data_IF_688750461620
#
_entry.id   IF_688750461620
#
_cell.length_a   1.000
_cell.length_b   1.000
_cell.length_c   1.000
_cell.angle_alpha   90.00
_cell.angle_beta   90.00
_cell.angle_gamma   90.00
#
_symmetry.space_group_name_H-M   'P 1'
#
loop_
_entity.id
_entity.type
_entity.pdbx_description
1 polymer ?
#
# COMPACT_ATOMS: atom_id res chain seq x y z
N UNK A 1 18.75 -27.13 -30.50
CA UNK A 1 17.59 -26.74 -30.49
C UNK A 1 17.07 -26.28 -28.85
N UNK A 2 18.78 -25.60 -28.37
CA UNK A 2 18.14 -25.06 -27.11
C UNK A 2 18.75 -23.96 -26.47
N UNK A 3 18.63 -22.64 -27.36
CA UNK A 3 19.49 -21.63 -27.22
C UNK A 3 18.33 -20.47 -27.41
N UNK A 4 17.38 -20.69 -27.54
CA UNK A 4 15.83 -19.73 -27.59
C UNK A 4 15.47 -18.39 -26.20
N UNK A 5 15.38 -19.97 -25.29
CA UNK A 5 15.21 -19.56 -23.75
C UNK A 5 16.27 -18.89 -22.82
N UNK A 6 17.59 -18.95 -22.85
CA UNK A 6 18.21 -18.26 -22.35
C UNK A 6 18.55 -16.67 -22.76
N UNK A 7 18.39 -15.93 -23.90
CA UNK A 7 18.13 -14.98 -24.42
C UNK A 7 16.99 -13.98 -23.72
N UNK A 8 15.98 -14.48 -23.86
CA UNK A 8 14.84 -14.09 -23.59
C UNK A 8 14.71 -13.69 -21.75
N UNK A 9 15.40 -14.92 -21.34
CA UNK A 9 15.67 -14.41 -19.73
C UNK A 9 16.04 -13.14 -19.21
N UNK A 10 17.62 -13.43 -19.98
CA UNK A 10 18.48 -11.86 -19.77
C UNK A 10 18.12 -10.72 -19.98
N UNK A 11 17.66 -10.69 -20.83
CA UNK A 11 16.55 -9.23 -21.52
C UNK A 11 15.53 -9.14 -20.44
N UNK A 12 14.93 -9.96 -19.94
CA UNK A 12 14.07 -10.16 -18.83
C UNK A 12 14.08 -9.32 -17.54
N UNK A 13 16.10 -10.00 -16.95
CA UNK A 13 16.41 -9.76 -15.73
C UNK A 13 17.31 -7.89 -16.07
N UNK A 14 17.75 -7.69 -17.17
CA UNK A 14 18.06 -6.53 -17.43
C UNK A 14 17.57 -5.14 -17.64
N UNK A 15 16.03 -5.57 -18.33
CA UNK A 15 14.70 -4.64 -18.18
C UNK A 15 14.12 -4.53 -16.33
N UNK A 16 14.01 -5.56 -15.89
CA UNK A 16 13.77 -5.56 -14.69
C UNK A 16 15.02 -4.82 -13.54
N UNK A 17 15.97 -4.98 -13.36
CA UNK A 17 17.02 -4.16 -12.78
C UNK A 17 16.89 -2.76 -13.29
N UNK A 18 16.53 -2.27 -14.56
CA UNK A 18 16.64 -0.90 -14.95
C UNK A 18 14.98 -0.25 -14.35
N UNK A 19 14.11 -1.38 -14.53
CA UNK A 19 12.53 -0.48 -14.19
C UNK A 19 12.63 -0.43 -12.86
N UNK A 20 13.22 -1.09 -11.79
CA UNK A 20 13.50 -1.10 -10.48
C UNK A 20 14.56 0.07 -10.22
N UNK A 21 15.73 0.35 -11.13
CA UNK A 21 16.00 1.68 -10.48
C UNK A 21 15.77 2.53 -11.13
N UNK A 22 14.44 2.62 -12.20
CA UNK A 22 13.62 3.80 -12.53
C UNK A 22 12.32 3.87 -11.28
N UNK A 23 12.07 3.11 -10.40
CA UNK A 23 10.64 3.02 -9.98
C UNK A 23 11.03 3.51 -8.75
N UNK A 24 12.58 2.76 -8.15
CA UNK A 24 13.15 3.66 -7.14
C UNK A 24 13.85 4.80 -7.12
N UNK A 25 14.34 4.68 -8.24
CA UNK A 25 14.84 6.07 -8.21
C UNK A 25 13.61 7.64 -8.38
N UNK A 26 12.97 6.89 -9.30
CA UNK A 26 11.33 7.81 -9.55
C UNK A 26 10.83 8.25 -8.28
N UNK A 27 10.75 7.07 -7.25
CA UNK A 27 10.30 7.70 -5.65
C UNK A 27 11.02 8.18 -4.49
N UNK A 28 12.58 7.66 -5.39
CA UNK A 28 13.65 8.80 -3.81
C UNK A 28 13.54 10.31 -4.79
N UNK A 29 13.29 10.25 -6.17
CA UNK A 29 13.12 11.64 -6.66
C UNK A 29 11.59 12.26 -6.28
N UNK A 30 10.87 11.76 -6.38
CA UNK A 30 9.50 12.33 -5.85
C UNK A 30 9.06 12.88 -4.67
N UNK A 31 10.65 12.29 -3.59
CA UNK A 31 10.76 12.81 -2.08
C UNK A 31 11.52 14.02 -2.10
N UNK A 32 11.91 14.94 -3.35
CA UNK A 32 12.22 15.90 -3.74
C UNK A 32 11.41 17.16 -3.89
N UNK A 33 10.29 17.34 -3.32
CA UNK A 33 9.34 18.49 -3.19
C UNK A 33 10.09 19.91 -3.63
N UNK A 34 9.57 20.96 -4.19
CA UNK A 34 9.92 22.03 -3.90
C UNK A 34 9.32 23.18 -2.91
N UNK A 35 10.31 23.99 -2.57
CA UNK A 35 9.33 24.65 -1.26
C UNK A 35 8.19 25.42 -1.35
N UNK A 36 8.04 25.59 -2.72
CA UNK A 36 7.08 27.06 -3.37
C UNK A 36 5.66 26.16 -3.44
N UNK A 37 5.47 24.89 -3.35
CA UNK A 37 3.79 24.61 -3.64
C UNK A 37 3.44 23.98 -2.12
N UNK A 38 3.93 24.31 -1.28
CA UNK A 38 3.93 24.16 0.19
C UNK A 38 2.95 25.56 1.03
N UNK A 39 3.04 26.35 0.20
CA UNK A 39 2.83 27.62 1.19
C UNK A 39 1.70 28.14 0.65
N UNK A 40 0.76 27.39 -0.31
CA UNK A 40 -0.78 27.60 -1.25
C UNK A 40 -1.95 26.79 -0.85
N UNK A 41 -1.61 25.71 0.10
CA UNK A 41 -2.59 25.02 0.23
C UNK A 41 -2.94 25.17 1.72
N UNK A 42 -2.04 25.86 2.86
CA UNK A 42 -2.54 25.96 3.95
C UNK A 42 -3.80 26.53 4.68
N UNK A 43 -4.63 27.19 3.91
CA UNK A 43 -5.64 28.01 4.27
C UNK A 43 -6.99 27.71 3.92
N UNK A 44 -7.19 26.58 3.62
CA UNK A 44 -9.16 26.08 3.88
C UNK A 44 -8.82 24.83 3.92
N UNK A 45 -7.96 23.57 4.45
CA UNK A 45 -7.58 22.39 4.51
C UNK A 45 -8.37 22.10 5.98
N UNK A 46 -8.77 22.43 7.40
CA UNK A 46 -8.93 21.95 8.15
C UNK A 46 -10.27 22.27 8.95
N UNK A 47 -11.64 21.76 8.04
CA UNK A 47 -12.74 21.65 8.52
C UNK A 47 -13.40 20.14 7.80
N UNK A 48 -12.46 19.61 7.49
CA UNK A 48 -13.33 18.17 7.29
C UNK A 48 -13.45 17.32 8.13
N UNK A 49 -12.61 17.16 9.39
CA UNK A 49 -11.86 16.35 10.07
C UNK A 49 -12.81 16.72 11.91
N UNK A 50 -13.22 18.01 11.64
CA UNK A 50 -14.03 19.10 12.54
C UNK A 50 -15.48 18.18 12.57
N UNK A 51 -15.87 17.53 11.09
CA UNK A 51 -17.58 17.73 10.68
C UNK A 51 -17.76 16.40 10.20
N UNK A 52 -16.73 15.25 10.21
CA UNK A 52 -16.87 13.83 9.63
C UNK A 52 -17.33 13.18 11.61
N UNK A 53 -18.65 12.58 10.81
CA UNK A 53 -19.44 11.44 11.86
C UNK A 53 -18.49 10.63 12.33
N UNK A 54 -18.42 10.38 13.71
CA UNK A 54 -17.50 9.30 14.53
C UNK A 54 -18.73 8.27 14.39
N UNK A 55 -18.18 7.02 14.05
CA UNK A 55 -18.47 6.13 14.40
C UNK A 55 -18.19 5.60 15.81
N UNK A 56 -18.57 3.92 16.43
CA UNK A 56 -18.53 3.73 17.85
C UNK A 56 -17.28 2.58 17.64
N UNK A 57 -17.41 2.02 16.14
CA UNK A 57 -15.95 0.68 15.72
C UNK A 57 -14.53 1.10 15.98
N UNK A 58 -14.33 0.83 16.37
CA UNK A 58 -12.34 0.85 16.90
C UNK A 58 -11.97 -0.18 15.97
N UNK A 59 -10.66 0.17 15.25
CA UNK A 59 -10.22 -0.87 14.84
C UNK A 59 -8.28 -1.44 15.48
N UNK A 60 -7.82 -2.89 15.35
CA UNK A 60 -7.20 -3.20 16.29
C UNK A 60 -5.87 -2.78 15.33
N UNK A 61 -5.19 -1.76 15.79
CA UNK A 61 -3.83 -1.53 14.88
C UNK A 61 -2.72 -1.80 15.78
N UNK A 62 -2.79 -2.35 16.73
CA UNK A 62 -1.65 -2.59 18.04
C UNK A 62 -0.29 -3.23 17.27
N UNK A 63 -0.60 -3.62 16.70
CA UNK A 63 0.91 -4.45 15.85
C UNK A 63 1.44 -3.86 14.89
N UNK A 64 0.52 -2.48 15.21
CA UNK A 64 1.78 -1.79 14.06
C UNK A 64 2.15 -0.87 15.10
N UNK A 65 2.17 -0.41 15.97
CA UNK A 65 2.86 0.04 17.07
C UNK A 65 4.40 -0.66 17.50
N UNK A 66 5.57 0.28 16.90
CA UNK A 66 7.26 -0.49 17.50
C UNK A 66 7.08 -0.47 19.18
N UNK A 67 7.88 -1.85 19.35
CA UNK A 67 8.12 -2.64 20.28
C UNK A 67 9.67 -1.90 21.33
N UNK A 68 10.16 -1.63 20.23
CA UNK A 68 11.26 -0.99 20.73
C UNK A 68 11.85 0.00 20.17
N UNK A 69 12.85 0.93 19.97
CA UNK A 69 13.75 2.33 19.66
C UNK A 69 14.37 1.78 18.27
N UNK A 70 14.57 0.60 18.09
CA UNK A 70 15.47 -0.10 16.84
C UNK A 70 14.25 -0.72 16.05
N UNK A 71 13.51 -0.63 15.97
CA UNK A 71 12.47 -1.19 15.15
C UNK A 71 12.21 -0.29 14.09
N UNK A 72 12.49 -0.49 12.88
CA UNK A 72 12.06 0.50 11.70
C UNK A 72 10.56 -0.05 10.71
N UNK A 73 10.10 0.95 10.71
CA UNK A 73 8.98 0.53 9.51
C UNK A 73 9.39 -0.02 8.32
N UNK A 74 8.96 -1.32 8.18
CA UNK A 74 9.22 -1.64 6.42
C UNK A 74 8.02 -0.79 5.71
N UNK A 75 8.50 -0.17 4.23
CA UNK A 75 7.88 0.34 2.97
C UNK A 75 6.07 -0.68 3.11
N UNK A 76 5.25 -0.32 3.06
CA UNK A 76 4.19 -1.09 2.17
C UNK A 76 3.96 -1.11 1.42
N UNK A 77 4.13 -2.53 0.37
CA UNK A 77 3.83 -2.64 -1.36
C UNK A 77 1.90 -3.05 -1.39
N UNK A 78 1.56 -2.38 -1.97
CA UNK A 78 -0.57 -3.28 -2.02
C UNK A 78 -0.21 -3.29 -3.62
N UNK A 79 -0.46 -4.26 -3.75
CA UNK A 79 -1.18 -5.20 -4.65
C UNK A 79 -2.75 -4.36 -5.69
N UNK A 80 -2.77 -3.34 -5.63
CA UNK A 80 -4.00 -2.24 -5.52
C UNK A 80 -5.02 -3.18 -6.71
N UNK A 81 -4.29 -3.91 -7.64
CA UNK A 81 -6.29 -4.27 -8.33
C UNK A 81 -6.29 -5.32 -7.89
N UNK A 82 -5.87 -6.16 -6.92
CA UNK A 82 -6.22 -7.07 -5.79
C UNK A 82 -7.18 -6.43 -4.62
N UNK A 83 -6.73 -5.26 -4.35
CA UNK A 83 -7.28 -5.02 -2.93
C UNK A 83 -8.61 -3.85 -3.43
N UNK A 84 -8.44 -3.25 -4.90
CA UNK A 84 -10.25 -2.50 -5.39
C UNK A 84 -10.87 -3.74 -5.93
N UNK A 85 -10.43 -4.81 -6.22
CA UNK A 85 -11.41 -5.96 -6.48
C UNK A 85 -11.88 -6.68 -5.60
N UNK A 86 -11.20 -6.94 -4.20
CA UNK A 86 -12.19 -7.49 -2.98
C UNK A 86 -12.91 -6.22 -2.18
N UNK A 87 -12.53 -4.97 -2.41
CA UNK A 87 -12.84 -4.45 -1.93
C UNK A 87 -14.44 -3.67 -2.90
N UNK A 88 -14.77 -4.37 -3.89
CA UNK A 88 -16.17 -3.96 -4.94
C UNK A 88 -17.53 -3.59 -4.01
N UNK A 89 -17.90 -2.63 -4.52
CA UNK A 89 -19.68 -2.41 -3.88
C UNK A 89 -20.52 -3.27 -4.71
N UNK A 90 -21.59 -3.30 -3.94
CA UNK A 90 -23.20 -3.88 -4.90
C UNK A 90 -23.16 -2.68 -5.65
N UNK A 91 -22.99 -1.37 -5.64
CA UNK A 91 -23.67 -0.03 -6.70
C UNK A 91 -23.18 -0.38 -8.38
N UNK A 92 -21.67 -0.70 -7.83
CA UNK A 92 -20.75 -0.44 -9.45
C UNK A 92 -19.57 -2.00 -9.30
N UNK A 93 -20.52 -3.00 -9.35
CA UNK A 93 -19.92 -4.53 -9.29
C UNK A 93 -18.91 -4.73 -10.73
N UNK A 94 -19.07 -3.87 -11.62
CA UNK A 94 -18.10 -4.21 -12.87
C UNK A 94 -16.58 -3.25 -12.14
N UNK A 95 -16.78 -2.36 -11.82
CA UNK A 95 -15.70 -1.83 -11.60
C UNK A 95 -15.03 -1.37 -10.59
N UNK A 96 -13.71 -1.69 -10.25
CA UNK A 96 -12.53 -2.15 -8.90
C UNK A 96 -13.37 -0.68 -8.03
N UNK A 97 -13.08 -1.23 -6.64
CA UNK A 97 -13.41 -0.06 -5.87
C UNK A 97 -11.87 1.32 -5.44
N UNK A 98 -11.85 1.88 -5.62
CA UNK A 98 -10.76 2.93 -5.47
C UNK A 98 -10.74 3.21 -4.23
N UNK A 99 -12.52 3.72 -3.21
CA UNK A 99 -12.46 4.04 -2.17
C UNK A 99 -11.66 2.89 -1.05
N UNK A 100 -11.97 1.52 -1.61
CA UNK A 100 -11.24 0.68 -0.40
C UNK A 100 -9.29 0.73 -0.37
N UNK A 101 -9.14 1.51 -1.48
CA UNK A 101 -7.81 1.39 -1.49
C UNK A 101 -7.01 2.64 -0.78
N UNK A 102 -7.91 3.96 -1.31
CA UNK A 102 -7.73 4.51 -0.33
C UNK A 102 -8.24 4.50 1.23
N UNK A 103 -8.94 3.90 1.63
CA UNK A 103 -8.88 3.81 3.34
C UNK A 103 -7.74 2.60 3.77
N UNK A 104 -7.18 1.85 2.63
CA UNK A 104 -6.23 0.69 3.22
C UNK A 104 -4.93 1.68 3.54
N UNK A 105 -4.39 2.45 1.66
CA UNK A 105 -3.64 3.43 2.33
C UNK A 105 -3.59 4.44 3.40
N UNK A 106 -4.46 4.87 3.69
CA UNK A 106 -4.95 6.06 5.12
C UNK A 106 -4.51 4.84 6.57
N UNK A 107 -4.77 3.82 6.17
CA UNK A 107 -4.56 2.99 7.64
C UNK A 107 -3.57 2.52 7.64
N UNK A 108 -2.35 2.40 7.14
CA UNK A 108 -0.86 2.43 6.82
C UNK A 108 -0.07 3.69 7.13
N UNK A 109 -0.36 4.77 6.58
CA UNK A 109 -0.13 6.49 6.44
C UNK A 109 -0.12 6.61 8.28
N UNK A 110 -1.60 6.66 8.64
CA UNK A 110 -1.73 7.24 9.80
C UNK A 110 -0.76 6.01 10.72
N UNK A 111 -0.40 5.08 11.08
CA UNK A 111 0.24 4.38 11.68
C UNK A 111 1.90 4.58 11.13
N UNK A 112 1.91 5.80 10.54
CA UNK A 112 3.44 5.97 10.22
C UNK A 112 4.37 5.25 9.54
N UNK A 113 3.71 4.48 8.58
CA UNK A 113 4.38 3.31 7.48
C UNK A 113 3.97 4.45 6.20
N UNK A 114 5.29 3.87 5.34
CA UNK A 114 5.37 4.50 4.04
C UNK A 114 4.93 3.70 3.03
N UNK A 115 3.92 4.03 1.85
CA UNK A 115 3.09 3.25 1.45
C UNK A 115 3.38 3.36 -0.19
N UNK A 116 3.69 2.39 -0.71
CA UNK A 116 3.17 2.45 -2.01
C UNK A 116 2.16 1.37 -2.67
N UNK A 117 1.11 1.83 -3.66
CA UNK A 117 0.44 0.87 -4.26
C UNK A 117 1.03 1.01 -5.67
N UNK A 118 0.53 -0.25 -6.32
CA UNK A 118 1.31 -0.63 -7.75
C UNK A 118 -0.31 -1.51 -8.43
N UNK A 119 -0.28 -0.54 -9.98
CA UNK A 119 -1.49 -0.92 -10.63
C UNK A 119 -1.53 -0.92 -11.63
N UNK A 120 -1.98 -1.02 -12.58
CA UNK A 120 -2.12 -1.27 -14.14
C UNK A 120 -2.63 0.20 -14.80
N UNK A 121 -1.84 0.63 -15.95
CA UNK A 121 -2.47 1.75 -16.37
C UNK A 121 -3.98 2.35 -16.66
N UNK A 122 -5.05 0.91 -16.74
CA UNK A 122 -5.87 0.91 -16.81
C UNK A 122 -7.17 1.07 -16.05
N UNK A 123 -6.45 1.21 -14.82
CA UNK A 123 -7.44 1.61 -13.85
C UNK A 123 -7.44 3.10 -13.84
N UNK A 124 -6.54 4.03 -14.90
CA UNK A 124 -6.98 5.58 -15.34
C UNK A 124 -8.40 5.43 -16.21
N UNK A 125 -8.55 4.34 -16.62
CA UNK A 125 -10.41 4.72 -17.13
C UNK A 125 -11.57 4.51 -16.63
N UNK A 126 -12.60 5.45 -16.58
CA UNK A 126 -13.90 5.72 -16.00
C UNK A 126 -15.06 3.95 -15.68
N UNK A 127 -14.45 3.28 -16.96
CA UNK A 127 -14.91 1.85 -17.43
C UNK A 127 -14.55 0.92 -16.47
N UNK A 128 -13.33 0.93 -15.38
CA UNK A 128 -12.61 0.00 -14.66
C UNK A 128 -12.69 0.41 -13.36
N UNK A 129 -12.65 1.31 -13.03
CA UNK A 129 -12.26 1.85 -11.78
C UNK A 129 -13.68 2.96 -11.27
N UNK A 130 -13.87 2.86 -10.10
CA UNK A 130 -14.82 3.85 -9.24
C UNK A 130 -14.23 5.12 -8.98
N UNK A 131 -15.02 6.26 -9.44
CA UNK A 131 -13.97 7.62 -8.46
C UNK A 131 -12.89 7.86 -9.30
N UNK A 132 -12.30 7.30 -10.62
CA UNK A 132 -10.97 7.57 -11.69
C UNK A 132 -10.19 9.07 -11.13
N UNK A 133 -10.89 10.30 -10.56
CA UNK A 133 -10.34 11.27 -9.75
C UNK A 133 -9.30 11.16 -8.47
N UNK A 134 -9.57 9.97 -7.88
CA UNK A 134 -8.68 9.29 -6.94
C UNK A 134 -7.30 8.98 -7.26
N UNK A 135 -7.63 7.67 -8.33
CA UNK A 135 -6.03 6.89 -8.50
C UNK A 135 -5.74 8.10 -9.37
N UNK A 136 -5.88 8.64 -10.30
CA UNK A 136 -5.38 10.21 -10.71
C UNK A 136 -4.55 10.95 -9.17
N UNK A 137 -4.98 11.48 -8.26
CA UNK A 137 -4.25 12.09 -7.90
C UNK A 137 -3.51 11.45 -6.72
N UNK A 138 -3.56 10.12 -6.41
CA UNK A 138 -2.68 8.93 -6.03
C UNK A 138 -1.69 8.78 -6.85
N UNK A 139 -1.66 8.93 -8.74
CA UNK A 139 -0.36 8.90 -9.00
C UNK A 139 0.41 10.33 -8.79
N UNK A 140 -0.01 11.50 -8.89
CA UNK A 140 0.37 12.64 -8.74
C UNK A 140 1.09 12.69 -7.63
N UNK A 141 0.65 12.38 -6.60
CA UNK A 141 1.04 12.26 -5.05
C UNK A 141 2.17 11.04 -4.82
N UNK A 142 2.55 10.28 -6.13
CA UNK A 142 3.76 9.43 -5.89
C UNK A 142 3.13 8.20 -5.15
N UNK A 143 2.22 8.04 -4.37
CA UNK A 143 1.22 6.93 -3.95
C UNK A 143 1.03 5.54 -4.46
N UNK A 144 0.68 5.98 -5.88
CA UNK A 144 0.55 4.51 -6.81
C UNK A 144 1.72 4.66 -8.03
N UNK A 145 2.07 3.44 -8.23
CA UNK A 145 2.49 3.48 -9.37
C UNK A 145 2.05 2.83 -10.54
N UNK A 146 1.63 3.84 -11.76
CA UNK A 146 1.07 2.68 -12.90
C UNK A 146 2.00 2.51 -14.25
N UNK A 147 2.00 0.82 -14.14
CA UNK A 147 2.75 -0.09 -14.64
C UNK A 147 2.16 -0.13 -16.22
N UNK A 148 3.08 0.35 -17.09
CA UNK A 148 2.71 -0.06 -18.65
C UNK A 148 2.45 -1.44 -18.85
N UNK A 149 1.17 -1.93 -19.21
CA UNK A 149 1.00 -3.05 -19.58
C UNK A 149 -0.03 -3.74 -18.44
N UNK A 150 -0.48 -4.87 -18.82
CA UNK A 150 -1.53 -5.89 -18.40
C UNK A 150 -1.27 -7.06 -17.74
N UNK A 151 0.28 -7.02 -17.71
CA UNK A 151 0.97 -8.56 -17.26
C UNK A 151 2.24 -8.54 -16.54
N UNK A 152 2.62 -7.14 -15.57
CA UNK A 152 3.40 -6.98 -14.88
C UNK A 152 3.46 -6.47 -13.87
N UNK A 153 2.21 -6.13 -13.07
CA UNK A 153 1.78 -5.64 -12.20
C UNK A 153 2.29 -6.07 -10.54
N UNK A 154 1.97 -7.62 -10.69
CA UNK A 154 2.61 -8.80 -10.03
C UNK A 154 4.04 -9.06 -9.95
N UNK A 155 4.47 -8.67 -10.85
CA UNK A 155 6.28 -8.63 -11.04
C UNK A 155 6.63 -6.94 -10.84
N UNK A 156 6.09 -5.93 -10.69
CA UNK A 156 6.66 -4.51 -10.23
C UNK A 156 6.10 -5.16 -8.58
N UNK A 157 5.10 -5.39 -8.24
CA UNK A 157 4.83 -5.63 -6.80
C UNK A 157 5.85 -5.81 -6.09
N UNK A 158 6.49 -7.44 -6.65
CA UNK A 158 7.23 -8.43 -5.77
C UNK A 158 8.50 -7.68 -6.15
N UNK A 159 9.13 -6.82 -6.91
CA UNK A 159 10.32 -6.01 -7.12
C UNK A 159 10.41 -4.95 -6.08
N UNK A 160 9.16 -3.89 -5.93
CA UNK A 160 9.31 -2.99 -5.20
C UNK A 160 9.75 -3.69 -3.96
N UNK A 161 8.82 -4.83 -3.17
CA UNK A 161 9.03 -4.79 -2.39
C UNK A 161 10.40 -5.60 -1.84
N UNK A 162 10.64 -6.30 -2.59
CA UNK A 162 12.22 -6.67 -2.91
C UNK A 162 13.49 -5.33 -2.53
N UNK A 163 13.18 -4.32 -3.43
CA UNK A 163 13.72 -3.74 -3.51
C UNK A 163 13.99 -2.62 -2.44
N UNK A 164 12.75 -2.45 -1.73
CA UNK A 164 12.89 -1.56 -0.05
C UNK A 164 12.60 -2.16 0.98
N UNK A 165 12.94 -3.46 0.41
CA UNK A 165 12.79 -4.71 2.03
C UNK A 165 11.65 -4.39 2.56
N UNK A 166 10.37 -4.30 1.76
CA UNK A 166 8.90 -4.27 2.37
C UNK A 166 8.50 -5.03 2.76
N UNK A 167 7.01 -4.55 2.54
CA UNK A 167 5.76 -6.75 3.19
C UNK A 167 5.01 -5.76 2.58
N UNK A 168 4.05 -7.07 1.48
CA UNK A 168 3.15 -6.79 0.34
C UNK A 168 1.89 -7.18 1.34
N UNK A 169 0.84 -6.11 0.65
CA UNK A 169 -0.57 -6.26 0.64
C UNK A 169 -1.01 -6.78 -0.19
N UNK A 170 -1.77 -7.88 0.07
CA UNK A 170 -2.66 -8.55 -1.40
C UNK A 170 -3.05 -10.01 -0.05
N UNK A 171 -4.27 -9.83 -1.35
CA UNK A 171 -4.49 -11.94 -1.56
C UNK A 171 -3.89 -12.90 -2.27
N UNK A 172 -3.40 -12.59 -3.73
CA UNK A 172 -3.16 -12.93 -4.55
C UNK A 172 -1.18 -14.07 -3.88
N UNK A 173 -1.56 -14.59 -4.24
CA UNK A 173 -0.39 -16.13 -3.91
C UNK A 173 1.14 -15.40 -4.91
N UNK A 174 1.12 -15.05 -5.77
CA UNK A 174 1.85 -14.47 -7.23
C UNK A 174 2.88 -16.15 -7.11
N UNK A 175 2.12 -17.33 -7.08
CA UNK A 175 2.83 -18.68 -7.04
C UNK A 175 3.77 -18.40 -8.44
N UNK A 176 3.37 -18.11 -9.44
CA UNK A 176 4.09 -18.43 -10.77
C UNK A 176 5.08 -17.40 -10.94
N UNK A 177 5.38 -16.40 -10.35
CA UNK A 177 6.40 -15.31 -9.82
C UNK A 177 7.41 -15.61 -8.90
N UNK A 178 6.97 -16.07 -7.85
CA UNK A 178 7.48 -16.54 -6.65
C UNK A 178 8.54 -17.66 -6.73
N UNK A 179 7.83 -18.81 -7.52
CA UNK A 179 8.81 -20.05 -7.77
C UNK A 179 9.97 -19.47 -9.19
N UNK A 180 9.92 -18.45 -9.50
CA UNK A 180 10.83 -18.15 -10.96
C UNK A 180 12.21 -17.23 -10.12
N UNK A 181 12.07 -17.21 -9.38
CA UNK A 181 13.38 -16.49 -8.27
C UNK A 181 13.49 -16.23 -6.89
N UNK A 182 14.70 -17.26 -6.57
CA UNK A 182 14.65 -16.83 -5.30
C UNK A 182 14.86 -15.99 -4.31
N UNK A 183 15.23 -14.86 -5.04
CA UNK A 183 15.09 -13.51 -4.41
C UNK A 183 13.42 -13.06 -3.68
N UNK A 184 12.39 -14.30 -4.25
CA UNK A 184 11.17 -13.23 -3.63
C UNK A 184 10.62 -14.52 -2.78
N UNK A 185 11.28 -15.58 -2.76
CA UNK A 185 11.08 -16.62 -1.46
C UNK A 185 10.95 -15.86 -0.35
N UNK A 186 11.71 -14.64 0.33
CA UNK A 186 11.86 -14.18 1.51
C UNK A 186 10.75 -13.21 1.58
N UNK A 187 10.15 -12.90 0.65
CA UNK A 187 8.84 -12.05 0.62
C UNK A 187 7.96 -13.06 1.03
N UNK A 188 7.71 -14.35 0.67
CA UNK A 188 6.36 -15.39 0.82
C UNK A 188 6.03 -14.99 2.61
N UNK A 189 7.11 -14.97 3.30
CA UNK A 189 6.77 -14.61 5.09
C UNK A 189 6.01 -13.27 4.93
N UNK A 190 6.54 -11.88 3.86
CA UNK A 190 5.95 -10.67 4.48
C UNK A 190 4.68 -10.40 3.41
N UNK A 191 4.11 -11.60 2.73
CA UNK A 191 3.11 -11.10 1.83
C UNK A 191 1.52 -11.67 3.16
N UNK A 192 1.20 -10.03 3.21
CA UNK A 192 -0.06 -10.58 4.02
C UNK A 192 -1.75 -10.31 3.21
N UNK A 193 -2.15 -10.85 3.45
CA UNK A 193 -4.00 -11.18 3.20
C UNK A 193 -4.29 -10.30 4.01
N UNK A 194 -5.31 -9.68 3.51
CA UNK A 194 -6.65 -8.41 3.90
C UNK A 194 -7.50 -9.71 3.85
N UNK A 195 -8.62 -9.32 4.82
CA UNK A 195 -9.91 -9.88 5.42
C UNK A 195 -10.78 -8.33 5.32
N UNK A 196 -11.16 -7.98 4.19
CA UNK A 196 -12.19 -7.27 4.01
C UNK A 196 -13.65 -7.47 5.09
N UNK A 197 -13.85 -6.77 5.48
CA UNK A 197 -15.53 -6.64 6.47
C UNK A 197 -16.17 -5.90 6.15
N UNK A 198 -17.54 -5.80 5.37
CA UNK A 198 -18.58 -4.69 4.95
C UNK A 198 -18.84 -3.46 6.33
N UNK A 199 -18.73 -2.53 6.13
CA UNK A 199 -19.52 -1.28 6.91
C UNK A 199 -21.05 -1.31 6.89
N UNK A 200 -21.77 -1.39 7.96
CA UNK A 200 -23.06 -0.53 7.79
C UNK A 200 -23.31 0.68 7.06
N UNK A 201 -24.09 0.52 6.33
CA UNK A 201 -24.26 2.14 5.52
C UNK A 201 -24.23 3.36 6.42
N UNK A 202 -24.70 3.37 7.51
CA UNK A 202 -24.85 4.14 7.86
C UNK A 202 -22.97 5.04 8.89
N UNK A 203 -22.49 3.81 9.10
CA UNK A 203 -21.03 4.31 8.91
C UNK A 203 -20.06 4.35 8.10
N UNK A 204 -20.42 4.23 7.45
CA UNK A 204 -19.66 4.57 5.99
C UNK A 204 -19.47 6.24 5.59
N UNK A 205 -18.08 5.94 5.40
CA UNK A 205 -17.36 7.69 5.12
C UNK A 205 -17.45 8.46 6.84
N UNK A 206 -16.81 7.78 7.83
CA UNK A 206 -17.11 7.95 9.47
C UNK A 206 -15.97 7.57 9.59
N UNK A 207 -15.71 8.73 11.16
CA UNK A 207 -14.17 8.20 11.29
C UNK A 207 -14.41 7.09 12.59
N UNK A 208 -13.45 5.95 12.78
CA UNK A 208 -13.60 5.08 13.68
C UNK A 208 -12.74 5.84 15.01
N UNK A 209 -13.53 5.37 16.40
CA UNK A 209 -13.06 5.62 17.46
C UNK A 209 -11.21 6.10 17.94
N UNK A 210 -10.95 5.37 17.10
CA UNK A 210 -9.12 5.71 17.23
C UNK A 210 -8.08 6.38 15.82
N UNK A 211 -9.88 6.71 15.04
CA UNK A 211 -9.58 7.85 14.26
C UNK A 211 -9.20 7.50 12.91
N UNK A 212 -9.48 5.73 12.51
CA UNK A 212 -9.33 5.67 10.99
C UNK A 212 -10.80 6.17 9.98
N UNK A 213 -10.58 6.63 8.78
CA UNK A 213 -11.79 7.15 7.82
C UNK A 213 -12.47 4.97 7.36
N UNK A 214 -13.88 5.12 7.41
CA UNK A 214 -14.08 4.00 7.24
C UNK A 214 -14.87 3.75 6.25
N UNK A 215 -13.89 3.93 5.16
CA UNK A 215 -15.11 3.77 3.83
C UNK A 215 -16.14 2.70 3.76
N UNK A 216 -16.11 1.71 2.66
CA UNK A 216 -17.32 0.77 2.94
C UNK A 216 -16.61 -0.74 3.75
N UNK A 217 -15.29 -0.65 3.75
CA UNK A 217 -14.70 -2.09 4.29
C UNK A 217 -13.78 -1.37 5.24
N UNK A 218 -13.81 -2.55 6.18
CA UNK A 218 -12.49 -2.12 7.57
C UNK A 218 -11.49 -3.76 7.36
N UNK A 219 -10.68 -3.26 7.53
CA UNK A 219 -9.55 -4.52 6.94
C UNK A 219 -9.17 -5.73 8.58
N UNK A 220 -9.22 -6.84 8.62
CA UNK A 220 -7.97 -7.31 9.07
C UNK A 220 -7.26 -7.76 8.42
N UNK A 221 -5.97 -8.37 8.95
CA UNK A 221 -4.60 -8.80 8.32
C UNK A 221 -4.43 -10.33 8.74
N UNK A 222 -3.51 -10.73 7.89
CA UNK A 222 -2.98 -12.23 8.67
C UNK A 222 -1.93 -12.55 7.44
N UNK A 223 -0.98 -13.17 8.29
CA UNK A 223 0.55 -13.66 7.48
C UNK A 223 -0.23 -14.54 7.35
N UNK A 224 0.52 -14.67 5.58
CA UNK A 224 -0.22 -16.00 4.82
C UNK A 224 0.93 -17.64 5.11
N UNK A 225 2.17 -17.06 5.30
CA UNK A 225 3.03 -17.81 5.48
C UNK A 225 3.78 -17.76 6.47
N UNK A 226 3.95 -18.37 8.04
CA UNK A 226 4.18 -17.91 8.79
C UNK A 226 5.55 -18.78 9.33
N UNK A 227 6.73 -18.24 9.54
CA UNK A 227 7.75 -19.33 9.82
C UNK A 227 7.82 -20.26 10.49
N UNK A 228 8.23 -21.52 10.46
CA UNK A 228 7.99 -22.54 11.52
C UNK A 228 8.38 -22.17 13.15
N UNK A 229 9.65 -21.30 12.76
CA UNK A 229 9.88 -20.82 14.25
C UNK A 229 9.24 -19.67 15.13
N UNK A 230 8.11 -19.17 14.78
CA UNK A 230 6.99 -18.22 15.04
C UNK A 230 5.64 -18.99 15.04
N UNK A 231 5.15 -20.41 14.75
CA UNK A 231 3.79 -20.79 14.57
C UNK A 231 2.96 -20.75 16.04
N UNK A 232 4.17 -20.94 17.50
CA UNK A 232 3.32 -20.96 18.28
C UNK A 232 3.15 -19.68 18.93
N UNK A 233 4.09 -18.37 18.48
CA UNK A 233 3.49 -17.43 18.38
C UNK A 233 1.78 -16.80 18.53
N UNK A 234 2.05 -15.37 19.56
CA UNK A 234 0.35 -15.49 19.19
C UNK A 234 0.44 -14.16 17.31
N UNK A 235 -0.60 -14.83 16.65
CA UNK A 235 -0.87 -13.78 15.32
C UNK A 235 -0.22 -12.32 15.18
N UNK A 236 -0.64 -11.68 16.38
CA UNK A 236 -0.40 -10.42 16.35
C UNK A 236 1.21 -10.05 16.62
N UNK A 237 1.76 -10.89 17.11
CA UNK A 237 3.66 -10.94 16.75
C UNK A 237 3.50 -11.39 15.86
N UNK A 238 3.73 -12.59 15.09
CA UNK A 238 3.87 -13.18 13.42
C UNK A 238 3.51 -11.71 12.66
N UNK A 239 2.30 -11.41 12.68
CA UNK A 239 1.96 -9.99 11.88
C UNK A 239 3.27 -8.88 12.24
N UNK A 240 3.66 -8.39 13.15
CA UNK A 240 4.35 -7.59 13.61
C UNK A 240 5.25 -7.50 13.26
N UNK A 241 5.89 -8.90 13.11
CA UNK A 241 7.38 -9.16 12.78
C UNK A 241 7.49 -9.03 11.47
N UNK A 242 6.30 -9.13 10.21
CA UNK A 242 6.65 -9.06 8.92
C UNK A 242 6.61 -7.38 8.62
N UNK A 243 6.15 -6.36 9.43
CA UNK A 243 5.46 -5.06 9.05
C UNK A 243 7.16 -4.22 9.70
N UNK A 244 7.96 -4.97 10.92
CA UNK A 244 9.52 -4.41 11.32
C UNK A 244 10.52 -4.82 11.03
N UNK A 245 11.48 -4.18 11.05
CA UNK A 245 13.09 -4.29 10.78
C UNK A 245 13.68 -3.99 11.72
N UNK A 246 14.50 -5.02 12.12
CA UNK A 246 15.49 -5.22 13.94
C UNK A 246 16.63 -5.00 12.92
N UNK A 247 17.69 -4.27 13.76
CA UNK A 247 19.03 -4.66 13.60
C UNK A 247 19.67 -6.21 13.03
N UNK A 248 19.22 -6.93 13.44
CA UNK A 248 19.32 -8.79 13.19
C UNK A 248 18.92 -8.79 11.74
N UNK A 249 17.84 -8.11 11.24
CA UNK A 249 17.66 -8.43 9.92
C UNK A 249 18.25 -7.98 8.51
N UNK A 250 19.19 -9.22 7.82
CA UNK A 250 20.09 -9.52 6.82
C UNK A 250 20.02 -7.55 6.21
N UNK A 251 18.73 -7.29 5.88
CA UNK A 251 18.53 -5.90 5.16
C UNK A 251 18.04 -4.65 5.93
N UNK A 252 18.19 -4.58 7.22
CA UNK A 252 17.76 -3.62 8.21
C UNK A 252 18.28 -2.13 7.41
N UNK A 253 19.68 -2.37 7.40
CA UNK A 253 20.05 -1.23 6.12
C UNK A 253 19.30 -0.20 5.01
N UNK A 254 18.76 -1.52 4.57
CA UNK A 254 17.90 -0.51 3.49
C UNK A 254 17.07 0.08 3.69
N UNK A 255 16.29 -0.49 5.02
CA UNK A 255 14.68 0.02 5.53
C UNK A 255 15.17 1.10 6.20
N UNK A 256 16.10 1.73 6.89
CA UNK A 256 16.94 2.54 7.81
C UNK A 256 16.77 3.73 6.48
N UNK A 257 17.63 3.75 5.03
CA UNK A 257 18.43 4.37 4.48
C UNK A 257 16.36 4.68 3.49
N UNK A 258 15.51 3.81 3.26
CA UNK A 258 13.70 4.03 2.91
C UNK A 258 13.39 4.93 3.81
N UNK A 259 13.55 4.60 5.01
CA UNK A 259 12.34 5.59 6.08
C UNK A 259 13.54 7.14 6.21
N UNK A 260 14.53 7.21 6.10
CA UNK A 260 14.86 9.04 5.94
C UNK A 260 14.39 9.56 5.26
N UNK A 261 13.54 9.38 4.35
CA UNK A 261 12.77 10.70 3.88
C UNK A 261 11.05 10.80 4.33
N UNK A 262 11.48 10.09 5.15
CA UNK A 262 9.75 9.98 5.65
C UNK A 262 9.18 10.94 6.90
N UNK A 263 8.49 11.98 7.03
CA UNK A 263 9.06 13.46 7.61
C UNK A 263 6.91 13.05 8.48
N UNK A 264 6.89 14.04 9.31
CA UNK A 264 5.42 14.11 9.66
C UNK A 264 4.69 14.88 9.00
N UNK A 265 4.96 16.18 8.06
CA UNK A 265 4.09 16.71 7.29
C UNK A 265 3.95 15.92 6.09
N UNK A 266 5.18 15.03 5.65
CA UNK A 266 4.88 14.70 4.58
C UNK A 266 3.12 13.03 4.91
N UNK A 267 3.23 12.78 5.84
CA UNK A 267 2.79 11.76 6.32
C UNK A 267 0.91 12.51 6.10
N UNK A 268 1.40 13.81 7.41
CA UNK A 268 -0.13 14.58 7.54
C UNK A 268 -0.58 15.45 6.12
N UNK A 269 0.01 15.48 4.64
CA UNK A 269 -0.43 15.96 4.03
C UNK A 269 -1.06 14.70 2.97
N UNK A 270 -0.04 13.46 2.87
CA UNK A 270 -1.29 12.34 2.71
C UNK A 270 -2.44 12.17 3.14
N UNK A 271 -2.22 11.96 4.53
CA UNK A 271 -3.54 11.92 5.26
C UNK A 271 -4.73 13.09 4.77
N UNK A 272 -4.24 14.04 5.17
CA UNK A 272 -5.56 15.24 4.83
C UNK A 272 -5.85 14.82 2.83
N UNK A 273 -4.66 14.71 1.93
CA UNK A 273 -5.46 14.74 0.73
C UNK A 273 -6.37 13.20 0.29
N UNK A 274 -5.87 12.26 1.75
CA UNK A 274 -6.93 10.95 1.39
C UNK A 274 -8.37 11.56 2.15
N UNK A 275 -8.30 12.08 2.80
CA UNK A 275 -9.56 12.34 4.28
C UNK A 275 -10.50 13.42 2.72
N UNK A 276 -9.84 14.42 2.11
CA UNK A 276 -10.34 15.34 1.23
C UNK A 276 -11.45 13.86 0.02
N UNK A 277 -10.55 13.32 -0.85
CA UNK A 277 -10.95 12.67 -1.36
C UNK A 277 -12.05 11.45 -1.34
N UNK A 278 -11.86 11.00 0.13
CA UNK A 278 -13.11 10.23 0.42
C UNK A 278 -14.18 11.08 0.97
N UNK A 279 -13.96 12.35 1.51
CA UNK A 279 -15.34 13.45 1.64
C UNK A 279 -15.98 13.56 0.19
N UNK A 280 -15.25 13.46 -1.15
CA UNK A 280 -15.07 13.74 -2.10
C UNK A 280 -16.62 12.55 -2.73
N UNK A 281 -15.57 11.34 -2.61
CA UNK A 281 -16.43 9.97 -2.78
C UNK A 281 -17.67 10.56 -2.02
N UNK A 282 -17.96 10.35 -0.94
CA UNK A 282 -19.35 10.50 -0.09
C UNK A 282 -20.35 11.75 -0.41
N UNK A 283 -19.61 12.62 -1.03
CA UNK A 283 -20.79 13.72 -1.85
C UNK A 283 -21.29 13.60 -2.47
N UNK A 284 -21.16 12.32 -3.20
CA UNK A 284 -21.37 11.72 -5.09
C UNK A 284 -22.23 10.90 -5.02
N UNK A 285 -22.42 9.66 -3.76
CA UNK A 285 -22.90 8.36 -3.13
C UNK A 285 -23.62 9.16 -2.25
#
# INVERSE_FOLDING_TARGET
>A
MSDLRSSFMFDYLSMTTAIVRRVVRSYLKSRSGSPQDVAKLTMQENDWLSTCPMSSIILDDDFLQPRNAEEVRRCVVIDAPNIMHITKTDHEPDKASSAGLLALIRYFVKNNFDVIAVSQRKYTLDATVTHKFAVEKLERMGLIHLVDGHEYDDIITLEIAFASDGVIISNDQFMDHMQSSDRYLRLLERCISVEPTRVAPEERYTLSLNGHCLAEHTFGFRRRNVPKALVDQNPANTLHEAFFSTPDNRRHEIVMEHRENWTEDHRDKIIATIDELLAQIRSIV
#
